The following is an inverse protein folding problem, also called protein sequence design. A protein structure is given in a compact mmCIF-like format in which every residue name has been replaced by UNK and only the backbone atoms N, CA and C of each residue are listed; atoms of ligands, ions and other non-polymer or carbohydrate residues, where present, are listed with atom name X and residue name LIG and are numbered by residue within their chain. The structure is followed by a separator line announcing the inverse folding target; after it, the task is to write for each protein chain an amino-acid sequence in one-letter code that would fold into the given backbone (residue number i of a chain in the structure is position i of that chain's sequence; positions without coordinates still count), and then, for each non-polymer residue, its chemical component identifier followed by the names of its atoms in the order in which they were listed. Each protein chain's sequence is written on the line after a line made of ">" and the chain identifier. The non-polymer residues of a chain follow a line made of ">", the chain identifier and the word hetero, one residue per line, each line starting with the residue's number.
data_IF_546443594678
#
_entry.id   IF_546443594678
#
_cell.length_a   1.000
_cell.length_b   1.000
_cell.length_c   1.000
_cell.angle_alpha   90.00
_cell.angle_beta   90.00
_cell.angle_gamma   90.00
#
_symmetry.space_group_name_H-M   'P 1'
#
loop_
_entity.id
_entity.type
_entity.pdbx_description
1 polymer ?
#
# COMPACT_ATOMS: atom_id res chain seq x y z
N UNK A 1 14.48 -4.95 -17.33
CA UNK A 1 15.19 -4.11 -16.21
C UNK A 1 14.33 -5.07 -15.38
N UNK A 2 14.90 -5.04 -14.12
CA UNK A 2 13.40 -6.16 -12.79
C UNK A 2 12.81 -4.72 -12.30
N UNK A 3 11.85 -5.32 -12.32
CA UNK A 3 10.13 -4.83 -12.25
C UNK A 3 10.10 -4.61 -10.62
N UNK A 4 9.85 -3.40 -10.03
CA UNK A 4 9.23 -2.85 -8.71
C UNK A 4 8.35 -2.47 -8.69
N UNK A 5 7.36 -3.36 -7.88
CA UNK A 5 6.00 -2.33 -7.39
C UNK A 5 6.29 -2.32 -6.02
N UNK A 6 5.95 -0.61 -5.61
CA UNK A 6 5.36 -0.70 -3.77
C UNK A 6 4.49 0.38 -3.88
N UNK A 7 3.98 0.67 -2.46
CA UNK A 7 2.92 1.74 -2.10
C UNK A 7 3.10 1.65 -0.78
N UNK A 8 2.32 3.31 -0.64
CA UNK A 8 1.68 4.19 1.02
C UNK A 8 0.85 4.63 0.94
N UNK A 9 -0.16 4.28 2.15
CA UNK A 9 -1.15 4.58 2.79
C UNK A 9 -1.22 5.90 2.35
N UNK A 10 -2.52 6.36 2.14
CA UNK A 10 -2.14 8.17 2.48
C UNK A 10 -3.06 8.33 4.48
N UNK A 11 -2.56 7.92 5.11
CA UNK A 11 -2.96 8.25 6.72
C UNK A 11 -2.13 9.53 6.81
N UNK A 12 -2.43 10.48 6.72
CA UNK A 12 -1.81 11.64 7.04
C UNK A 12 0.01 11.92 6.53
N UNK A 13 -0.10 13.14 7.67
CA UNK A 13 1.89 13.16 6.94
C UNK A 13 2.31 12.28 6.72
N UNK A 14 3.33 12.37 5.91
CA UNK A 14 4.90 11.60 6.16
C UNK A 14 5.71 11.52 7.01
N UNK A 15 6.18 10.82 7.77
CA UNK A 15 7.39 10.66 8.75
C UNK A 15 8.46 10.36 8.19
N UNK A 16 9.53 10.48 8.94
CA UNK A 16 11.28 10.53 8.65
C UNK A 16 10.96 9.54 8.63
N UNK A 17 10.27 8.20 9.63
CA UNK A 17 10.31 6.85 8.89
C UNK A 17 10.14 6.44 7.67
N UNK A 18 9.11 7.00 7.01
CA UNK A 18 8.22 7.03 5.71
C UNK A 18 9.36 7.12 5.00
N UNK A 19 10.14 8.46 5.08
CA UNK A 19 11.09 8.46 4.22
C UNK A 19 12.54 7.71 3.93
N UNK A 20 13.35 7.64 5.83
CA UNK A 20 14.25 7.18 5.32
C UNK A 20 13.96 4.85 5.05
N UNK A 21 12.53 4.96 5.58
CA UNK A 21 12.58 3.34 5.00
C UNK A 21 11.99 3.28 3.60
N UNK A 22 11.17 3.64 2.92
CA UNK A 22 10.73 3.63 1.68
C UNK A 22 11.18 4.98 0.57
N UNK A 23 11.08 6.33 1.03
CA UNK A 23 10.96 6.44 -0.66
C UNK A 23 11.94 7.06 -0.95
N UNK A 24 13.32 7.30 -0.10
CA UNK A 24 14.89 7.40 -0.43
C UNK A 24 15.47 6.49 -1.23
N UNK A 25 14.85 4.90 -1.11
CA UNK A 25 15.04 4.08 -1.83
C UNK A 25 14.06 4.10 -2.99
N UNK A 26 13.17 4.35 -2.66
CA UNK A 26 12.13 4.50 -4.46
C UNK A 26 12.93 5.64 -5.25
N UNK A 27 13.38 6.83 -5.04
CA UNK A 27 14.08 7.67 -5.73
C UNK A 27 15.49 6.83 -6.68
N UNK A 28 16.39 6.14 -6.05
CA UNK A 28 16.93 5.17 -6.23
C UNK A 28 16.82 4.10 -7.36
N UNK A 29 15.33 3.48 -7.31
CA UNK A 29 15.21 2.42 -8.02
C UNK A 29 14.64 2.85 -8.86
N UNK A 30 14.16 4.20 -9.09
CA UNK A 30 13.75 4.74 -11.03
C UNK A 30 14.46 4.63 -11.68
N UNK A 31 15.79 4.50 -11.55
CA UNK A 31 16.79 4.70 -12.40
C UNK A 31 17.50 3.47 -13.38
N UNK A 32 16.83 2.56 -12.38
CA UNK A 32 17.46 1.24 -12.50
C UNK A 32 16.65 0.04 -12.62
N UNK A 33 15.45 0.11 -12.42
CA UNK A 33 14.06 -0.70 -12.30
C UNK A 33 13.03 -0.09 -13.03
N UNK A 34 12.06 -0.78 -13.57
CA UNK A 34 10.81 -0.65 -13.97
C UNK A 34 10.11 -0.20 -12.91
N UNK A 35 10.13 0.65 -12.36
CA UNK A 35 9.14 1.36 -11.25
C UNK A 35 7.92 1.54 -11.25
N UNK A 36 6.88 1.24 -10.27
CA UNK A 36 5.44 1.31 -10.25
C UNK A 36 5.32 1.71 -8.55
N UNK A 37 5.10 2.53 -8.12
CA UNK A 37 4.37 3.39 -7.17
C UNK A 37 3.28 3.85 -7.00
N UNK A 38 2.32 3.12 -6.07
CA UNK A 38 1.19 3.17 -5.67
C UNK A 38 0.38 4.33 -4.39
N UNK A 39 0.06 4.85 -4.85
CA UNK A 39 -1.06 5.71 -3.44
C UNK A 39 -1.96 4.64 -2.97
N UNK A 40 -1.92 3.97 -1.58
CA UNK A 40 -3.05 2.84 -1.62
C UNK A 40 -4.25 3.65 -0.58
N UNK A 41 -4.73 3.84 -1.08
CA UNK A 41 -6.04 4.32 -0.91
C UNK A 41 -7.25 3.84 -0.36
N UNK A 42 -7.64 2.83 -1.36
CA UNK A 42 -7.96 1.99 -0.85
C UNK A 42 -7.98 1.02 0.41
N UNK A 43 -6.38 0.71 0.49
CA UNK A 43 -6.19 0.20 1.83
C UNK A 43 -6.66 1.26 3.65
N UNK A 44 -6.51 2.66 3.45
CA UNK A 44 -6.57 3.50 4.14
C UNK A 44 -8.25 3.33 4.22
N UNK A 45 -9.13 2.67 3.51
CA UNK A 45 -10.35 2.49 4.00
C UNK A 45 -10.81 2.01 5.43
N UNK A 46 -9.56 0.63 5.40
CA UNK A 46 -9.21 -0.12 6.42
C UNK A 46 -9.24 0.82 8.11
N UNK A 47 -8.91 1.86 8.08
CA UNK A 47 -8.85 2.51 9.24
C UNK A 47 -9.76 3.74 8.88
N UNK A 48 -10.31 4.43 10.58
CA UNK A 48 -11.15 5.46 10.64
C UNK A 48 -10.88 6.66 10.30
N UNK A 49 -10.72 6.94 8.51
CA UNK A 49 -10.63 8.16 8.09
C UNK A 49 -11.86 8.57 7.43
N UNK A 50 -12.02 9.68 8.02
CA UNK A 50 -13.29 10.81 7.04
C UNK A 50 -12.73 10.88 5.52
N UNK A 51 -13.96 10.89 4.74
CA UNK A 51 -13.81 10.75 3.14
C UNK A 51 -13.24 12.07 2.85
N UNK A 52 -13.40 13.43 3.41
CA UNK A 52 -12.72 14.25 3.19
C UNK A 52 -11.10 14.36 3.36
N UNK A 53 -11.02 13.90 4.21
CA UNK A 53 -9.55 13.75 4.51
C UNK A 53 -8.74 12.55 4.31
N UNK A 54 -9.34 11.22 3.89
CA UNK A 54 -8.60 10.46 2.74
C UNK A 54 -8.39 11.34 1.31
N UNK A 55 -9.55 12.43 1.05
CA UNK A 55 -8.71 13.11 -0.59
C UNK A 55 -7.99 14.09 -0.05
N UNK A 56 -7.58 14.34 0.92
CA UNK A 56 -6.75 15.56 1.22
C UNK A 56 -5.58 14.81 1.07
N UNK A 57 -5.27 13.78 1.75
CA UNK A 57 -4.36 12.93 2.42
C UNK A 57 -3.33 12.63 1.17
N UNK A 58 -5.04 11.76 0.22
CA UNK A 58 -4.11 11.33 -0.82
C UNK A 58 -3.52 12.14 -1.63
N UNK A 59 -3.92 13.43 -2.08
CA UNK A 59 -3.38 14.34 -2.72
C UNK A 59 -2.14 14.80 -1.84
N UNK A 60 -1.69 15.09 -0.83
CA UNK A 60 -0.98 15.12 0.24
C UNK A 60 0.64 13.76 0.16
N UNK A 61 0.29 12.90 0.07
CA UNK A 61 0.66 11.46 -0.42
C UNK A 61 1.65 11.70 -1.88
N UNK A 62 0.46 11.78 -2.84
CA UNK A 62 1.66 12.29 -4.22
C UNK A 62 2.53 13.48 -4.46
N UNK A 63 1.40 15.00 -3.72
CA UNK A 63 2.58 15.59 -3.91
C UNK A 63 3.93 15.27 -2.75
N UNK A 64 4.49 14.15 -1.62
CA UNK A 64 4.97 14.12 -1.04
C UNK A 64 6.09 13.13 -2.05
N UNK A 65 5.71 12.06 -2.24
CA UNK A 65 5.86 11.20 -3.67
C UNK A 65 7.29 12.33 -4.78
N UNK A 66 6.41 13.27 -5.30
CA UNK A 66 7.07 14.13 -6.05
C UNK A 66 8.41 14.98 -5.55
N UNK A 67 8.54 15.49 -4.38
CA UNK A 67 8.86 16.28 -3.71
C UNK A 67 10.30 15.34 -3.17
N UNK A 68 9.97 14.21 -2.73
CA UNK A 68 11.25 13.93 -2.09
C UNK A 68 12.40 13.21 -3.82
N UNK A 69 11.56 13.48 -5.11
CA UNK A 69 12.79 13.27 -6.12
C UNK A 69 12.04 12.18 -7.00
N UNK A 70 11.03 11.89 -7.13
CA UNK A 70 10.02 10.80 -7.88
C UNK A 70 10.01 11.50 -8.95
N UNK A 71 10.13 11.25 -10.33
CA UNK A 71 10.08 11.66 -11.61
C UNK A 71 8.83 10.70 -12.44
N UNK A 72 7.95 11.41 -12.72
CA UNK A 72 6.59 10.59 -13.69
C UNK A 72 6.93 10.25 -14.52
N UNK A 73 8.07 10.68 -15.45
CA UNK A 73 8.76 10.25 -16.97
C UNK A 73 9.98 9.06 -16.40
N UNK A 74 10.02 8.72 -15.09
CA UNK A 74 11.35 7.81 -15.19
C UNK A 74 10.27 6.54 -14.50
N UNK A 75 9.19 6.56 -13.52
CA UNK A 75 8.45 5.97 -12.72
C UNK A 75 7.21 5.53 -12.96
N UNK A 76 6.35 4.85 -12.83
CA UNK A 76 4.61 4.59 -12.97
C UNK A 76 4.00 5.08 -11.43
N UNK A 77 3.71 6.47 -11.57
CA UNK A 77 2.92 6.27 -10.01
C UNK A 77 1.08 6.46 -10.53
N UNK A 78 0.65 5.98 -9.69
CA UNK A 78 -0.87 5.49 -9.62
C UNK A 78 -1.56 5.33 -8.61
N UNK A 79 -2.83 5.69 -8.60
CA UNK A 79 -3.88 5.38 -7.31
C UNK A 79 -4.19 4.35 -7.33
N UNK A 80 -4.46 3.36 -6.26
CA UNK A 80 -4.95 1.73 -5.85
C UNK A 80 -6.58 1.59 -6.47
N UNK A 81 -7.64 3.03 -6.26
CA UNK A 81 -8.72 2.80 -6.70
C UNK A 81 -8.81 3.16 -8.43
N UNK A 82 -7.86 3.40 -9.08
CA UNK A 82 -8.27 4.05 -10.49
C UNK A 82 -7.50 2.06 -11.16
N UNK A 83 -7.57 1.60 -10.66
CA UNK A 83 -6.61 0.12 -11.15
C UNK A 83 -7.37 -0.98 -10.64
N UNK A 84 -9.36 -1.31 -11.31
CA UNK A 84 -10.48 -2.10 -11.08
C UNK A 84 -9.73 -3.50 -11.12
N UNK A 85 -8.67 -4.08 -11.02
CA UNK A 85 -7.81 -4.99 -11.07
C UNK A 85 -7.33 -5.96 -9.72
N UNK A 86 -7.37 -4.69 -8.92
CA UNK A 86 -6.71 -5.11 -7.61
C UNK A 86 -8.18 -4.99 -6.84
N UNK A 87 -8.86 -4.62 -7.22
CA UNK A 87 -10.64 -5.19 -6.55
C UNK A 87 -10.48 -6.43 -7.15
N UNK A 88 -10.89 -6.39 -8.20
CA UNK A 88 -11.40 -7.97 -8.89
C UNK A 88 -10.85 -9.19 -8.62
N UNK A 89 -8.87 -8.98 -8.08
CA UNK A 89 -8.26 -10.05 -8.03
C UNK A 89 -8.32 -10.20 -6.73
N UNK A 90 -8.70 -9.29 -5.90
CA UNK A 90 -9.15 -9.37 -4.35
C UNK A 90 -10.03 -10.06 -3.63
N UNK A 91 -11.21 -9.87 -4.76
CA UNK A 91 -12.35 -10.58 -4.55
C UNK A 91 -12.29 -12.34 -5.07
N UNK A 92 -11.61 -12.47 -6.05
CA UNK A 92 -11.13 -13.84 -6.91
C UNK A 92 -10.37 -14.53 -5.30
N UNK A 93 -9.44 -14.08 -4.52
CA UNK A 93 -8.83 -14.65 -3.86
C UNK A 93 -9.39 -14.60 -2.24
N UNK A 94 -10.74 -13.78 -2.28
CA UNK A 94 -11.63 -13.83 -0.95
C UNK A 94 -12.28 -14.90 -1.44
N UNK A 95 -12.72 -15.44 -2.51
CA UNK A 95 -13.15 -16.55 -2.65
C UNK A 95 -12.91 -17.79 -2.09
N UNK A 96 -11.51 -17.63 -2.33
CA UNK A 96 -10.64 -18.93 -1.88
C UNK A 96 -10.07 -18.92 -0.69
N UNK A 97 -10.04 -17.92 0.12
CA UNK A 97 -9.44 -17.82 0.87
C UNK A 97 -10.33 -18.43 2.17
N UNK A 98 -9.43 -19.49 3.05
CA UNK A 98 -10.82 -19.61 4.37
C UNK A 98 -10.54 -18.52 5.13
N UNK A 99 -11.89 -18.34 6.32
CA UNK A 99 -11.90 -17.42 7.48
C UNK A 99 -10.91 -18.11 8.44
N UNK A 100 -10.35 -19.15 8.89
CA UNK A 100 -9.26 -19.95 9.47
C UNK A 100 -8.08 -19.34 8.96
N UNK A 101 -7.37 -19.38 7.62
CA UNK A 101 -6.46 -18.71 7.04
C UNK A 101 -6.14 -17.59 7.63
N UNK A 102 -7.45 -16.46 7.79
CA UNK A 102 -7.76 -14.96 7.61
C UNK A 102 -7.43 -14.51 8.67
N UNK A 103 -8.11 -15.61 9.93
CA UNK A 103 -7.68 -14.99 11.35
C UNK A 103 -6.56 -15.21 11.56
N UNK A 104 -5.51 -16.18 11.15
CA UNK A 104 -4.12 -16.31 11.53
C UNK A 104 -3.18 -15.23 10.54
N UNK A 105 -3.43 -13.85 10.28
CA UNK A 105 -2.78 -13.39 9.78
C UNK A 105 -2.50 -12.14 10.88
N UNK A 106 -1.38 -11.57 10.49
CA UNK A 106 -0.86 -11.09 11.56
C UNK A 106 -1.60 -9.11 11.90
N UNK A 107 -1.78 -8.96 10.58
CA UNK A 107 -2.07 -7.38 10.62
C UNK A 107 -3.84 -7.86 10.85
N UNK A 108 -4.78 -8.77 11.64
CA UNK A 108 -5.85 -9.42 11.92
C UNK A 108 -5.56 -8.96 13.40
N UNK A 109 -4.18 -9.61 13.46
CA UNK A 109 -3.99 -9.62 14.96
C UNK A 109 -3.66 -8.32 15.77
N UNK A 110 -2.87 -7.68 14.99
CA UNK A 110 -2.15 -6.74 15.65
C UNK A 110 -3.59 -5.55 15.00
N UNK A 111 -5.01 -5.34 14.81
CA UNK A 111 -5.33 -4.44 13.96
C UNK A 111 -6.98 -4.65 14.54
N UNK A 112 -7.33 -6.33 14.33
CA UNK A 112 -8.64 -6.08 14.71
C UNK A 112 -8.72 -7.40 15.98
N UNK A 113 -7.74 -7.85 16.25
CA UNK A 113 -8.04 -8.87 18.04
C UNK A 113 -8.40 -7.88 19.36
N UNK A 114 -9.69 -8.05 19.84
CA UNK A 114 -10.10 -7.56 21.06
C UNK A 114 -10.93 -6.19 20.34
N UNK A 115 -11.31 -6.08 19.39
CA UNK A 115 -12.20 -4.87 18.72
C UNK A 115 -13.20 -5.54 18.05
N UNK A 116 -14.62 -5.50 18.69
CA UNK A 116 -15.73 -6.00 18.56
C UNK A 116 -16.10 -4.92 17.27
N UNK A 117 -15.45 -3.92 16.84
CA UNK A 117 -15.48 -3.11 15.38
C UNK A 117 -14.44 -3.28 14.69
N UNK A 118 -14.09 -4.31 14.23
CA UNK A 118 -12.85 -4.30 13.37
C UNK A 118 -13.58 -4.89 11.95
N UNK A 119 -12.82 -4.23 11.05
CA UNK A 119 -13.64 -3.79 9.82
C UNK A 119 -13.23 -4.76 9.07
N UNK A 120 -13.86 -5.90 8.38
CA UNK A 120 -14.43 -6.48 7.62
C UNK A 120 -13.32 -6.34 6.33
N UNK A 121 -13.17 -5.38 5.70
CA UNK A 121 -11.78 -4.91 4.73
C UNK A 121 -10.36 -5.27 5.14
N UNK A 122 -10.31 -5.27 6.75
CA UNK A 122 -8.72 -6.30 7.02
C UNK A 122 -8.65 -7.40 6.29
N UNK A 123 -9.31 -8.26 6.21
CA UNK A 123 -9.20 -9.26 5.52
C UNK A 123 -8.53 -8.97 3.68
N UNK A 124 -9.19 -8.17 2.79
CA UNK A 124 -9.00 -8.13 1.14
C UNK A 124 -7.91 -7.77 1.94
N UNK A 125 -7.36 -6.65 2.18
CA UNK A 125 -6.34 -5.65 2.35
C UNK A 125 -4.78 -6.95 2.14
N UNK A 126 -5.25 -8.28 2.19
CA UNK A 126 -3.52 -8.68 2.15
C UNK A 126 -3.77 -9.40 0.85
N UNK A 127 -4.69 -9.51 0.56
CA UNK A 127 -5.10 -9.93 -0.72
C UNK A 127 -4.72 -9.67 -2.12
N UNK A 128 -4.70 -7.97 -2.10
CA UNK A 128 -4.66 -7.32 -3.62
C UNK A 128 -3.05 -7.06 -2.92
N UNK A 129 -2.22 -7.28 -2.27
CA UNK A 129 -0.67 -6.85 -2.21
C UNK A 129 -0.27 -7.86 -2.04
N UNK A 130 1.07 -8.16 -2.22
CA UNK A 130 2.21 -9.36 -1.83
C UNK A 130 2.66 -8.91 -0.65
N UNK A 131 3.09 -9.70 -0.22
CA UNK A 131 3.46 -10.13 1.79
C UNK A 131 4.66 -9.10 1.90
N UNK A 132 5.49 -8.72 0.28
CA UNK A 132 6.95 -8.24 0.68
C UNK A 132 6.69 -6.71 0.83
N UNK A 133 5.55 -5.90 0.64
CA UNK A 133 5.76 -4.70 0.21
C UNK A 133 4.63 -3.85 2.05
N UNK A 134 4.67 -4.71 3.20
CA UNK A 134 4.27 -3.96 3.66
C UNK A 134 5.23 -4.15 4.76
N UNK A 135 6.26 -4.67 4.44
CA UNK A 135 7.37 -4.41 5.25
C UNK A 135 8.78 -3.63 4.97
N UNK A 136 9.14 -2.53 5.56
CA UNK A 136 10.18 -1.15 5.60
C UNK A 136 11.42 -1.94 5.17
N UNK A 137 11.58 -3.03 4.53
CA UNK A 137 12.74 -3.61 3.38
C UNK A 137 12.72 -4.44 2.12
N UNK A 138 12.97 -3.92 1.13
CA UNK A 138 12.78 -4.48 -0.13
C UNK A 138 13.83 -5.45 -0.48
N UNK A 139 13.32 -6.73 -0.07
CA UNK A 139 14.20 -7.83 0.07
C UNK A 139 14.27 -8.08 -1.56
N UNK A 140 15.66 -7.73 -2.20
CA UNK A 140 16.10 -8.47 -3.63
C UNK A 140 16.11 -9.79 -3.42
N UNK A 141 15.62 -10.80 -3.85
CA UNK A 141 15.59 -11.92 -3.89
C UNK A 141 16.54 -11.91 -5.22
N UNK A 142 18.29 -12.48 -5.08
CA UNK A 142 18.78 -13.23 -6.12
C UNK A 142 18.41 -14.20 -6.17
#
# INVERSE_FOLDING_TARGET
>A
MKRVLSGIAPSGSFTLGNYLGALRHWVSFQDDHDAFYCVVDLHALTTETGSADLRANTVDAALNMLAVGLEPERCTLFLQSHVPEHTRLTWLLECTASMGELRRMTQFKDKGEGQEAARVGLFPTRCSWPPTSCSTTPTLSR
#
